data_IF_717720224920
#
_entry.id   IF_717720224920
#
_cell.length_a   1.000
_cell.length_b   1.000
_cell.length_c   1.000
_cell.angle_alpha   90.00
_cell.angle_beta   90.00
_cell.angle_gamma   90.00
#
_symmetry.space_group_name_H-M   'P 1'
#
loop_
_entity.id
_entity.type
_entity.pdbx_description
1 polymer ?
#
# COMPACT_ATOMS: atom_id res chain seq x y z
N UNK A 1 0.75 -3.40 -0.96
CA UNK A 1 1.24 -3.77 -0.13
C UNK A 1 0.77 -2.60 1.33
N UNK A 2 0.65 -1.29 0.43
CA UNK A 2 0.09 -0.48 1.48
C UNK A 2 -1.69 -0.83 2.25
N UNK A 3 -2.63 -1.23 0.95
CA UNK A 3 -3.79 -1.83 1.81
C UNK A 3 -4.03 -2.76 2.66
N UNK A 4 -2.49 -3.81 2.79
CA UNK A 4 -2.37 -4.66 3.30
C UNK A 4 -2.16 -4.32 4.98
N UNK A 5 -1.42 -3.33 4.83
CA UNK A 5 -0.68 -2.38 6.30
C UNK A 5 -1.74 -1.52 6.86
N UNK A 6 -2.53 -0.73 5.89
CA UNK A 6 -3.79 -0.53 6.37
C UNK A 6 -4.64 -1.44 7.19
N UNK A 7 -4.88 -2.48 6.45
CA UNK A 7 -5.78 -3.73 7.59
C UNK A 7 -5.01 -4.42 8.21
N UNK A 8 -4.52 -4.60 8.53
CA UNK A 8 -3.37 -4.76 9.74
C UNK A 8 -3.24 -3.76 10.79
N UNK A 9 -3.19 -2.57 10.64
CA UNK A 9 -3.13 -1.19 11.50
C UNK A 9 -4.53 -1.32 12.33
N UNK A 10 -5.63 -1.69 11.02
CA UNK A 10 -7.40 -1.69 11.64
C UNK A 10 -7.87 -2.70 12.15
N UNK A 11 -6.99 -3.65 11.83
CA UNK A 11 -7.09 -5.34 12.71
C UNK A 11 -6.71 -5.55 14.19
N UNK A 12 -5.80 -4.14 14.62
CA UNK A 12 -4.63 -4.03 15.87
C UNK A 12 -5.79 -3.42 16.05
N UNK A 13 -6.23 -2.21 15.66
CA UNK A 13 -7.46 -1.02 16.22
C UNK A 13 -8.77 -2.05 16.70
N UNK A 14 -8.99 -2.98 16.27
CA UNK A 14 -10.17 -3.55 16.20
C UNK A 14 -10.43 -4.11 18.00
N UNK A 15 -8.90 -4.92 18.15
CA UNK A 15 -8.46 -5.20 19.05
C UNK A 15 -8.08 -4.49 19.84
N UNK A 16 -7.75 -3.00 19.77
CA UNK A 16 -7.63 -2.10 20.75
C UNK A 16 -6.14 -1.45 21.09
N UNK A 17 -4.98 -2.60 20.49
CA UNK A 17 -4.22 -2.19 20.49
C UNK A 17 -3.47 -1.11 19.74
N UNK A 18 -4.12 -0.32 19.18
CA UNK A 18 -4.10 1.00 17.97
C UNK A 18 -5.54 2.06 18.49
N UNK A 19 -4.95 3.14 18.68
CA UNK A 19 -5.78 3.94 19.06
C UNK A 19 -5.25 5.03 17.53
N UNK A 20 -6.72 4.98 16.53
CA UNK A 20 -6.19 5.57 15.24
C UNK A 20 -6.36 7.06 15.61
N UNK A 21 -6.50 8.52 16.51
CA UNK A 21 -6.44 9.44 16.71
C UNK A 21 -5.21 9.48 17.68
N UNK A 22 -4.52 8.48 18.23
CA UNK A 22 -3.17 8.40 18.73
C UNK A 22 -2.33 9.24 18.12
N UNK A 23 -1.44 9.97 18.91
CA UNK A 23 0.00 10.43 18.30
C UNK A 23 0.42 9.51 17.74
N UNK A 24 1.50 9.17 16.59
CA UNK A 24 2.39 8.42 16.41
C UNK A 24 3.46 8.60 17.42
N UNK A 25 3.63 9.24 17.73
CA UNK A 25 4.79 9.77 19.13
C UNK A 25 4.54 8.75 20.46
N UNK A 26 3.51 8.29 20.88
CA UNK A 26 2.80 7.67 21.65
C UNK A 26 3.64 5.77 22.07
N UNK A 27 3.86 5.33 20.11
CA UNK A 27 3.64 3.99 19.34
C UNK A 27 5.19 4.04 19.34
N UNK A 28 5.65 5.14 18.75
CA UNK A 28 7.57 5.57 18.42
C UNK A 28 7.96 6.61 19.00
N UNK A 29 8.36 6.74 20.39
CA UNK A 29 9.26 7.44 21.06
C UNK A 29 9.97 8.23 20.06
N UNK A 30 11.05 7.22 19.06
CA UNK A 30 11.86 8.12 18.50
C UNK A 30 11.81 8.78 17.32
N UNK A 31 10.33 8.76 17.23
CA UNK A 31 9.74 9.56 15.97
C UNK A 31 9.85 11.08 16.40
N UNK A 32 10.73 11.29 15.50
CA UNK A 32 11.06 13.02 15.33
C UNK A 32 11.13 13.41 14.42
N UNK A 33 11.14 14.99 13.93
CA UNK A 33 11.43 16.04 12.60
C UNK A 33 11.97 16.92 13.50
N UNK A 34 12.61 17.93 12.48
CA UNK A 34 13.45 19.15 12.24
C UNK A 34 11.84 20.54 12.71
N UNK A 35 10.91 19.78 12.72
CA UNK A 35 9.49 20.77 12.70
C UNK A 35 8.65 20.38 13.59
N UNK A 36 8.36 20.63 14.86
CA UNK A 36 7.78 20.44 15.94
C UNK A 36 6.10 20.48 15.51
N UNK A 37 5.51 20.49 14.50
CA UNK A 37 4.24 20.32 14.61
C UNK A 37 4.11 18.64 14.16
N UNK A 38 5.53 17.81 14.21
CA UNK A 38 5.09 16.28 13.62
C UNK A 38 4.42 15.78 15.07
N UNK A 39 4.70 16.48 16.06
CA UNK A 39 3.50 15.63 17.34
C UNK A 39 2.52 15.11 17.46
N UNK A 40 1.72 15.80 16.49
CA UNK A 40 0.61 16.20 16.18
C UNK A 40 -0.31 15.01 15.38
N UNK A 41 1.16 14.36 14.56
CA UNK A 41 0.44 13.45 13.30
C UNK A 41 -0.26 12.04 14.32
N UNK A 42 -1.41 11.42 13.61
CA UNK A 42 -1.76 10.48 14.20
C UNK A 42 -1.82 9.37 13.37
N UNK A 43 -2.00 8.20 13.95
CA UNK A 43 -2.32 6.93 12.96
C UNK A 43 -3.10 7.20 11.87
N UNK A 44 -4.19 7.48 11.88
CA UNK A 44 -5.23 7.61 11.17
C UNK A 44 -5.19 9.33 9.76
N UNK A 45 -3.51 10.17 10.34
CA UNK A 45 -3.48 10.83 9.18
C UNK A 45 -2.11 9.91 8.64
N UNK A 46 -1.42 8.47 8.93
CA UNK A 46 -0.79 8.58 8.10
C UNK A 46 -1.55 7.11 7.48
N UNK A 47 -2.41 6.79 7.64
CA UNK A 47 -3.33 6.03 6.83
C UNK A 47 -3.89 6.72 5.99
N UNK A 48 -4.16 8.16 5.81
CA UNK A 48 -5.30 8.69 5.07
C UNK A 48 -3.98 9.56 3.99
N UNK A 49 -2.73 9.85 4.19
CA UNK A 49 -2.02 10.50 3.69
C UNK A 49 -2.20 11.84 3.96
N UNK A 50 -2.17 12.38 4.85
CA UNK A 50 -2.31 14.06 5.70
C UNK A 50 -1.53 14.38 6.75
N UNK A 51 -0.58 13.70 6.61
CA UNK A 51 0.59 13.95 8.25
C UNK A 51 1.65 15.34 7.52
N UNK A 52 1.34 15.67 6.30
CA UNK A 52 2.40 16.62 5.97
C UNK A 52 3.55 15.72 5.58
N UNK A 53 3.91 14.99 5.72
CA UNK A 53 5.17 13.76 5.78
C UNK A 53 5.79 14.52 4.12
N UNK A 54 6.90 13.64 3.73
CA UNK A 54 7.44 13.95 2.53
C UNK A 54 7.43 12.12 2.13
N UNK A 55 7.68 11.79 0.99
CA UNK A 55 7.62 10.70 0.77
C UNK A 55 9.00 10.07 0.89
N UNK A 56 9.31 8.78 0.85
CA UNK A 56 10.27 8.10 0.48
C UNK A 56 11.29 8.21 -0.74
N UNK A 57 12.40 8.16 -0.81
CA UNK A 57 13.58 8.47 -1.51
C UNK A 57 13.37 6.93 -2.64
N UNK A 58 13.72 7.23 -3.86
CA UNK A 58 13.59 5.99 -4.44
C UNK A 58 14.53 4.98 -4.40
N UNK A 59 15.82 5.44 -3.89
CA UNK A 59 17.06 5.06 -3.32
C UNK A 59 17.42 5.72 -1.97
N UNK A 60 17.38 4.94 -1.25
CA UNK A 60 18.11 5.20 0.20
C UNK A 60 19.42 5.63 0.52
N UNK A 61 19.82 6.89 0.70
CA UNK A 61 21.46 7.31 0.72
C UNK A 61 22.06 6.69 1.71
N UNK A 62 21.59 6.70 2.60
CA UNK A 62 22.45 5.84 3.24
C UNK A 62 22.14 3.75 3.58
N UNK A 63 23.24 3.79 4.04
CA UNK A 63 23.26 1.98 4.27
C UNK A 63 22.29 1.57 5.19
N UNK A 64 21.86 0.67 5.30
CA UNK A 64 21.27 -0.38 7.02
C UNK A 64 22.16 -0.01 7.80
N UNK A 65 21.83 0.23 9.03
CA UNK A 65 22.16 0.02 10.15
C UNK A 65 22.00 -1.23 10.46
N UNK A 66 22.94 -2.22 10.92
CA UNK A 66 22.58 -4.14 11.24
C UNK A 66 22.40 -3.71 12.95
N UNK A 67 22.39 -2.57 13.85
CA UNK A 67 21.89 -2.14 15.03
C UNK A 67 20.39 -2.25 14.78
N UNK A 68 19.63 -1.28 13.73
CA UNK A 68 18.41 -0.94 13.82
C UNK A 68 17.54 -1.68 13.08
N UNK A 69 16.21 -2.32 13.14
CA UNK A 69 15.34 -2.53 12.64
C UNK A 69 14.80 -1.62 11.17
N UNK A 70 14.75 -2.13 10.28
CA UNK A 70 14.65 -0.98 8.66
C UNK A 70 13.64 -0.45 9.23
N UNK A 71 12.60 -0.41 9.56
CA UNK A 71 11.35 0.26 9.44
C UNK A 71 11.53 1.27 10.22
N UNK A 72 12.42 1.06 11.89
CA UNK A 72 12.51 2.14 12.36
C UNK A 72 13.81 2.86 12.02
N UNK A 73 14.68 2.71 11.32
CA UNK A 73 15.68 3.06 10.51
C UNK A 73 15.13 4.53 9.16
N UNK A 74 13.79 3.83 8.67
CA UNK A 74 13.77 4.50 7.81
C UNK A 74 12.54 5.93 9.04
N UNK A 75 12.20 5.53 9.68
CA UNK A 75 11.21 6.70 10.60
C UNK A 75 11.98 7.67 11.06
N UNK A 76 13.52 7.25 11.84
CA UNK A 76 14.86 7.71 12.20
C UNK A 76 14.92 9.23 11.24
N UNK A 77 15.16 8.26 9.26
CA UNK A 77 15.67 8.96 8.44
C UNK A 77 14.99 10.69 8.87
N UNK A 78 13.51 10.81 9.06
CA UNK A 78 12.60 11.87 8.70
C UNK A 78 13.10 13.01 10.25
N UNK A 79 13.80 12.39 11.10
CA UNK A 79 14.82 13.79 12.32
C UNK A 79 14.95 14.93 11.53
N UNK A 80 15.63 14.82 10.01
CA UNK A 80 16.38 15.69 9.83
C UNK A 80 15.44 16.37 8.65
N UNK A 81 14.23 16.28 8.54
CA UNK A 81 13.37 16.42 7.60
C UNK A 81 12.25 17.70 8.12
N UNK A 82 11.65 18.39 7.43
CA UNK A 82 10.50 19.27 7.90
C UNK A 82 9.26 18.86 7.01
N UNK A 83 8.17 18.87 7.93
CA UNK A 83 6.77 18.81 7.31
C UNK A 83 6.59 19.93 6.02
N UNK A 84 5.90 19.26 4.57
CA UNK A 84 5.46 19.70 3.76
C UNK A 84 3.86 20.88 3.88
N UNK A 85 3.44 20.35 4.89
CA UNK A 85 2.39 21.20 5.53
C UNK A 85 1.96 20.69 6.69
N UNK A 86 1.05 21.48 7.71
CA UNK A 86 0.84 20.89 9.24
C UNK A 86 0.10 19.96 9.29
N UNK A 87 -0.17 18.97 9.91
CA UNK A 87 -0.77 17.64 9.88
C UNK A 87 -2.55 17.95 9.97
N UNK A 88 -3.44 17.37 8.95
CA UNK A 88 -4.45 17.49 8.62
C UNK A 88 -5.14 18.59 7.26
N UNK A 89 -4.02 19.54 7.04
CA UNK A 89 -3.98 20.67 6.21
C UNK A 89 -3.86 20.10 4.53
N UNK A 90 -3.91 18.98 4.51
CA UNK A 90 -3.62 18.96 3.36
C UNK A 90 -3.47 17.57 3.26
N UNK A 91 -3.59 17.14 1.50
CA UNK A 91 -3.20 15.53 1.45
C UNK A 91 -1.69 15.34 0.60
N UNK A 92 -0.90 14.46 0.69
CA UNK A 92 0.21 13.85 0.08
C UNK A 92 0.69 12.89 0.15
N UNK A 93 0.52 11.93 -0.46
CA UNK A 93 1.07 10.36 -0.49
C UNK A 93 2.36 10.79 -0.30
N UNK A 94 2.61 9.51 1.23
CA UNK A 94 4.16 9.27 2.24
C UNK A 94 4.16 8.12 1.68
N UNK A 95 5.29 7.17 1.81
CA UNK A 95 5.81 6.14 2.34
C UNK A 95 6.31 6.22 2.72
N UNK A 96 7.30 7.08 3.34
CA UNK A 96 7.14 7.09 5.35
C UNK A 96 6.31 6.90 5.89
N UNK A 97 5.07 7.24 5.61
CA UNK A 97 4.10 7.62 6.42
C UNK A 97 3.77 5.68 6.76
N UNK A 98 3.57 4.94 5.70
CA UNK A 98 3.76 3.66 5.56
C UNK A 98 4.76 2.95 6.21
N UNK A 99 5.69 3.48 6.42
CA UNK A 99 6.81 2.81 7.15
C UNK A 99 6.50 2.71 8.44
N UNK A 100 6.30 4.13 8.93
CA UNK A 100 5.90 4.30 10.54
C UNK A 100 4.83 3.68 10.77
N UNK A 101 3.52 3.28 9.54
CA UNK A 101 2.63 2.26 10.22
C UNK A 101 2.95 0.85 10.17
N UNK A 102 3.96 0.64 9.40
CA UNK A 102 4.86 -0.64 9.94
C UNK A 102 5.66 -0.74 11.65
N UNK A 103 6.40 0.30 11.46
CA UNK A 103 7.00 0.43 12.77
C UNK A 103 6.29 0.07 13.50
N UNK A 104 5.01 1.09 14.00
CA UNK A 104 3.80 0.87 14.73
C UNK A 104 3.47 -0.68 15.10
N UNK A 105 3.05 -1.36 13.68
CA UNK A 105 2.59 -2.98 13.57
C UNK A 105 3.28 -3.58 14.18
N UNK A 106 4.97 -3.38 14.33
CA UNK A 106 6.01 -4.07 15.10
C UNK A 106 6.27 -3.44 16.86
N UNK A 107 6.08 -2.27 17.09
CA UNK A 107 5.63 -2.28 18.37
C UNK A 107 4.87 -2.59 19.20
N UNK A 108 3.78 -2.48 18.77
CA UNK A 108 2.51 -3.00 19.44
C UNK A 108 2.37 -4.41 19.20
N UNK A 109 2.40 -5.01 18.19
CA UNK A 109 2.67 -6.73 18.56
C UNK A 109 3.66 -7.40 19.04
N UNK A 110 4.80 -6.53 19.08
CA UNK A 110 6.68 -7.16 19.79
C UNK A 110 7.03 -8.34 18.96
N UNK A 111 6.50 -8.34 17.28
CA UNK A 111 7.18 -8.88 16.23
C UNK A 111 7.67 -8.11 15.39
N UNK A 112 8.83 -9.03 14.61
CA UNK A 112 9.16 -8.24 13.43
C UNK A 112 7.52 -8.18 12.49
N UNK A 113 8.06 -6.86 11.38
CA UNK A 113 6.53 -6.27 10.78
C UNK A 113 6.27 -7.50 9.96
N UNK A 114 7.46 -8.52 9.16
CA UNK A 114 7.26 -8.97 7.96
C UNK A 114 6.81 -10.60 8.45
N UNK A 115 7.40 -10.90 9.74
CA UNK A 115 6.83 -11.95 10.68
C UNK A 115 5.67 -12.09 11.43
N UNK A 116 5.21 -10.98 11.20
CA UNK A 116 3.63 -10.54 11.88
C UNK A 116 3.02 -10.52 10.29
N UNK A 117 3.22 -9.91 9.46
CA UNK A 117 2.13 -10.15 8.20
C UNK A 117 2.02 -11.73 7.85
N UNK A 118 3.53 -12.26 7.57
CA UNK A 118 3.32 -13.47 6.91
C UNK A 118 2.68 -14.69 8.02
N UNK A 119 2.31 -14.00 9.44
CA UNK A 119 1.58 -15.14 10.46
C UNK A 119 0.12 -15.00 10.33
N UNK A 120 -0.10 -13.69 10.57
CA UNK A 120 -1.40 -12.87 10.76
C UNK A 120 -1.96 -12.91 9.85
N UNK A 121 -1.62 -12.48 8.71
CA UNK A 121 -1.96 -12.47 7.39
C UNK A 121 -1.95 -13.03 5.90
N UNK A 122 -1.04 -13.60 5.75
CA UNK A 122 -0.30 -14.13 4.51
C UNK A 122 -0.73 -15.69 4.65
N UNK A 123 -0.66 -16.57 5.70
CA UNK A 123 -1.06 -17.55 6.36
C UNK A 123 -2.33 -18.27 6.65
N UNK A 124 -3.13 -17.21 6.94
CA UNK A 124 -4.50 -17.18 7.33
C UNK A 124 -5.29 -17.57 6.24
N UNK A 125 -4.88 -16.49 4.99
CA UNK A 125 -5.78 -16.25 3.95
C UNK A 125 -5.24 -17.61 2.55
N UNK A 126 -4.06 -18.30 2.91
CA UNK A 126 -3.24 -19.44 2.39
C UNK A 126 -2.75 -18.70 1.12
N UNK A 127 -2.20 -17.74 1.05
CA UNK A 127 -1.36 -16.95 0.23
C UNK A 127 0.29 -17.00 0.11
N UNK A 128 0.62 -18.50 -0.42
CA UNK A 128 1.55 -19.01 0.21
C UNK A 128 3.01 -18.54 -0.83
N UNK A 129 2.47 -17.96 -1.86
CA UNK A 129 3.36 -17.54 -2.98
C UNK A 129 3.74 -15.70 -2.82
N UNK A 130 3.11 -15.44 -1.29
CA UNK A 130 3.49 -14.18 -1.02
C UNK A 130 4.16 -13.93 0.35
N UNK A 131 5.05 -13.00 0.02
CA UNK A 131 6.26 -12.48 1.65
C UNK A 131 6.33 -11.25 1.25
N UNK A 132 6.63 -9.72 2.11
CA UNK A 132 7.36 -9.15 2.22
C UNK A 132 8.60 -8.75 2.38
N UNK A 133 9.34 -9.94 2.34
CA UNK A 133 11.20 -10.25 2.52
C UNK A 133 11.55 -10.64 1.35
N UNK A 134 12.20 -9.82 0.66
CA UNK A 134 12.76 -9.94 -1.13
C UNK A 134 13.42 -10.86 -0.92
N UNK A 135 13.92 -11.38 -0.37
CA UNK A 135 15.31 -12.12 0.02
C UNK A 135 14.44 -13.84 -0.13
N UNK A 136 13.22 -14.08 0.74
CA UNK A 136 12.46 -15.45 0.51
C UNK A 136 12.29 -15.37 -0.90
N UNK A 137 12.05 -14.63 -1.71
CA UNK A 137 11.37 -14.73 -3.12
C UNK A 137 12.93 -16.05 -4.04
N UNK A 138 11.90 -16.86 -4.11
CA UNK A 138 12.37 -17.85 -5.75
C UNK A 138 13.42 -16.86 -6.37
N UNK A 139 14.46 -16.41 -7.08
CA UNK A 139 14.91 -15.78 -8.05
C UNK A 139 14.45 -15.94 -9.59
N UNK A 140 13.85 -17.37 -9.54
CA UNK A 140 13.43 -18.20 -11.01
C UNK A 140 11.74 -17.86 -11.21
N UNK A 141 11.27 -17.15 -9.85
CA UNK A 141 9.81 -16.49 -9.91
C UNK A 141 10.19 -15.28 -9.72
N UNK A 142 10.83 -15.01 -9.47
CA UNK A 142 11.21 -12.92 -9.52
C UNK A 142 10.61 -12.55 -11.13
N UNK A 143 9.57 -11.41 -11.13
CA UNK A 143 9.27 -10.53 -12.21
C UNK A 143 10.25 -10.49 -13.81
N UNK A 144 10.55 -11.02 -14.48
CA UNK A 144 11.12 -10.28 -16.06
C UNK A 144 10.74 -9.18 -16.51
N UNK A 145 11.21 -8.38 -16.22
CA UNK A 145 10.90 -6.73 -16.86
C UNK A 145 11.11 -6.20 -18.07
N UNK A 146 10.76 -5.77 -19.14
CA UNK A 146 10.16 -5.59 -20.62
C UNK A 146 10.71 -3.72 -20.33
N UNK A 147 11.46 -3.33 -21.17
CA UNK A 147 11.66 -1.80 -21.39
C UNK A 147 12.00 -1.88 -23.20
N UNK A 148 11.10 -0.64 -23.13
CA UNK A 148 11.55 0.62 -24.74
C UNK A 148 10.67 -0.23 -26.08
N UNK A 149 11.04 1.02 -26.71
CA UNK A 149 9.56 0.97 -28.03
C UNK A 149 9.37 -0.33 -28.90
N UNK A 150 10.65 -1.31 -29.08
CA UNK A 150 10.95 -2.63 -30.16
C UNK A 150 10.95 -4.11 -29.36
N UNK A 151 9.63 -3.96 -28.31
CA UNK A 151 10.08 -5.33 -27.35
C UNK A 151 11.57 -5.59 -27.00
N UNK A 152 12.42 -4.80 -27.18
CA UNK A 152 13.57 -5.89 -26.81
C UNK A 152 13.86 -6.34 -25.47
N UNK A 153 13.58 -7.34 -25.12
CA UNK A 153 14.39 -8.07 -23.70
C UNK A 153 15.00 -7.04 -23.42
N UNK A 154 14.92 -5.98 -22.16
CA UNK A 154 16.12 -6.31 -21.57
C UNK A 154 15.71 -7.50 -20.11
N UNK A 155 16.21 -8.40 -20.32
CA UNK A 155 16.22 -9.69 -19.11
C UNK A 155 16.87 -9.10 -17.56
N UNK A 156 16.23 -8.20 -17.37
CA UNK A 156 16.84 -7.87 -15.94
C UNK A 156 15.13 -8.59 -15.02
N UNK A 157 15.63 -9.13 -13.54
CA UNK A 157 14.93 -10.16 -12.80
C UNK A 157 14.73 -8.39 -11.92
N UNK A 158 13.48 -8.72 -11.62
CA UNK A 158 13.00 -6.97 -10.19
C UNK A 158 14.66 -6.81 -9.81
N UNK A 159 14.96 -5.93 -9.35
CA UNK A 159 16.02 -5.34 -8.34
C UNK A 159 15.49 -6.06 -7.22
N UNK A 160 16.24 -6.33 -6.17
CA UNK A 160 16.32 -6.40 -4.63
C UNK A 160 15.63 -4.98 -4.46
N UNK A 161 14.51 -5.45 -3.38
CA UNK A 161 13.49 -3.49 -2.72
C UNK A 161 14.58 -3.79 -1.12
N UNK A 162 14.39 -2.66 -1.01
CA UNK A 162 15.26 -2.20 0.20
C UNK A 162 14.16 -2.24 1.69
N UNK A 163 14.39 -3.12 2.77
CA UNK A 163 13.90 -3.20 3.69
C UNK A 163 13.09 -2.45 4.33
N UNK A 164 13.41 -1.44 3.94
CA UNK A 164 12.82 0.25 5.02
C UNK A 164 11.81 0.34 3.92
N UNK A 165 11.03 -0.62 2.84
CA UNK A 165 9.70 -0.14 2.05
C UNK A 165 9.15 -1.02 2.62
N UNK A 166 9.36 -2.08 3.39
CA UNK A 166 8.71 -3.47 3.69
C UNK A 166 7.48 -3.25 3.61
N UNK A 167 6.62 -2.22 4.42
CA UNK A 167 5.19 -2.14 4.54
C UNK A 167 4.69 -0.47 3.50
N UNK A 168 5.56 -0.31 3.07
CA UNK A 168 5.29 0.92 2.01
C UNK A 168 4.95 0.11 0.48
N UNK A 169 5.72 -0.73 0.09
CA UNK A 169 6.20 -1.64 -1.47
C UNK A 169 6.74 -2.90 -1.59
N UNK A 170 6.44 -3.60 -0.54
CA UNK A 170 7.63 -4.73 -0.81
C UNK A 170 6.68 -6.02 -0.75
N UNK A 171 5.36 -5.84 -0.71
CA UNK A 171 4.55 -7.18 -0.97
C UNK A 171 4.92 -7.97 -2.37
N UNK A 172 5.78 -8.83 -2.17
CA UNK A 172 5.76 -9.95 -3.26
C UNK A 172 5.00 -10.62 -3.25
N UNK A 173 3.70 -11.05 -4.88
CA UNK A 173 2.71 -11.69 -4.56
C UNK A 173 2.88 -12.41 -6.13
N UNK A 174 1.55 -13.29 -6.38
CA UNK A 174 1.26 -14.09 -7.44
C UNK A 174 -0.35 -13.21 -7.57
N UNK A 175 -0.69 -13.58 -8.77
CA UNK A 175 -2.51 -13.16 -9.18
C UNK A 175 -2.66 -14.45 -8.62
N UNK A 176 -2.32 -15.71 -8.22
CA UNK A 176 -3.69 -16.99 -7.70
C UNK A 176 -3.38 -16.13 -6.02
N UNK A 177 -2.92 -15.71 -5.51
CA UNK A 177 -2.44 -15.13 -4.27
C UNK A 177 -4.03 -14.29 -4.29
N UNK A 178 -3.65 -13.21 -5.05
CA UNK A 178 -4.44 -11.99 -5.21
C UNK A 178 -5.55 -12.00 -5.23
N UNK A 179 -6.33 -13.26 -5.97
CA UNK A 179 -7.72 -14.04 -6.39
C UNK A 179 -7.85 -14.23 -4.44
N UNK A 180 -7.16 -14.77 -3.96
CA UNK A 180 -7.72 -15.31 -2.30
C UNK A 180 -7.64 -14.08 -1.71
N UNK A 181 -7.17 -13.34 -1.85
CA UNK A 181 -7.20 -11.59 -0.91
C UNK A 181 -8.74 -10.84 -1.75
N UNK A 182 -8.89 -10.81 -2.81
CA UNK A 182 -9.93 -10.19 -3.61
C UNK A 182 -11.55 -11.34 -2.65
N UNK A 183 -11.06 -12.47 -2.89
CA UNK A 183 -12.38 -13.31 -1.98
C UNK A 183 -12.15 -12.80 -0.41
N UNK A 184 -10.64 -13.05 0.46
CA UNK A 184 -11.32 -12.21 1.55
C UNK A 184 -12.14 -11.14 1.55
N UNK A 185 -11.80 -10.02 1.16
CA UNK A 185 -12.22 -9.11 0.89
C UNK A 185 -14.12 -8.63 0.76
N UNK A 186 -14.29 -9.34 -0.17
CA UNK A 186 -15.79 -9.64 -1.13
C UNK A 186 -16.15 -10.51 -0.49
N UNK A 187 -16.12 -11.41 0.33
CA UNK A 187 -16.90 -12.17 1.80
C UNK A 187 -16.51 -10.99 3.44
N UNK A 188 -16.59 -9.95 3.28
CA UNK A 188 -16.43 -8.98 4.50
C UNK A 188 -15.14 -9.27 5.13
N UNK A 189 -14.10 -10.16 5.02
CA UNK A 189 -13.22 -10.14 6.11
C UNK A 189 -13.01 -11.69 6.09
N UNK A 190 -13.74 -12.38 5.95
CA UNK A 190 -13.87 -13.84 6.19
C UNK A 190 -12.96 -14.62 4.72
N UNK A 191 -12.24 -15.62 5.47
CA UNK A 191 -12.01 -17.17 4.32
C UNK A 191 -11.74 -18.00 4.97
N UNK A 192 -12.50 -19.10 4.19
CA UNK A 192 -12.61 -20.52 5.41
C UNK A 192 -12.40 -20.49 6.45
N UNK A 193 -13.57 -19.43 6.78
CA UNK A 193 -13.88 -19.59 8.13
C UNK A 193 -12.86 -18.73 9.22
N UNK A 194 -12.31 -18.36 8.89
CA UNK A 194 -11.30 -17.08 9.06
C UNK A 194 -11.50 -16.38 8.76
N UNK A 195 -12.07 -15.39 10.04
CA UNK A 195 -12.83 -13.67 9.73
C UNK A 195 -11.30 -12.68 10.29
N UNK A 196 -10.65 -11.97 9.60
CA UNK A 196 -9.32 -11.24 9.91
C UNK A 196 -9.87 -9.91 10.52
N UNK A 197 -10.85 -9.50 9.41
CA UNK A 197 -11.11 -7.69 10.24
C UNK A 197 -12.48 -7.69 9.73
N UNK A 198 -13.23 -6.97 10.55
CA UNK A 198 -14.59 -6.52 10.63
C UNK A 198 -15.16 -6.03 9.49
N UNK A 199 -16.36 -6.27 8.57
CA UNK A 199 -17.22 -5.16 7.58
C UNK A 199 -16.80 -3.90 7.81
N UNK A 200 -17.85 -3.72 9.42
CA UNK A 200 -17.36 -2.06 9.67
C UNK A 200 -16.38 -1.38 9.55
N UNK A 201 -14.95 -2.05 9.58
CA UNK A 201 -13.56 -1.42 9.49
C UNK A 201 -13.44 -1.50 8.25
N UNK A 202 -14.02 -2.10 6.67
CA UNK A 202 -13.88 -1.91 5.56
C UNK A 202 -14.31 -0.74 4.91
N UNK A 203 -15.80 -0.70 5.63
CA UNK A 203 -16.71 0.63 5.72
C UNK A 203 -16.11 2.33 6.02
N UNK A 204 -15.07 2.12 7.30
CA UNK A 204 -14.48 2.81 7.77
C UNK A 204 -12.91 3.31 6.79
N UNK A 205 -12.71 2.43 6.72
CA UNK A 205 -11.12 2.28 5.65
C UNK A 205 -11.82 3.23 4.02
N UNK A 206 -12.68 2.42 3.53
CA UNK A 206 -13.60 2.94 2.26
C UNK A 206 -14.10 4.81 2.58
N UNK A 207 -14.00 4.64 3.48
CA UNK A 207 -15.34 6.40 3.71
C UNK A 207 -13.96 7.47 3.19
N UNK A 208 -14.51 8.25 2.44
CA UNK A 208 -13.07 9.58 1.97
C UNK A 208 -12.66 9.84 3.19
N UNK A 209 -11.12 10.51 3.25
CA UNK A 209 -10.77 11.23 3.91
C UNK A 209 -10.33 12.53 3.63
N UNK A 210 -9.58 12.39 2.23
CA UNK A 210 -9.25 13.82 1.74
C UNK A 210 -9.71 13.49 0.08
N UNK A 211 -9.80 14.32 -0.86
CA UNK A 211 -9.65 14.42 -1.88
C UNK A 211 -7.93 14.27 -2.74
N UNK A 212 -7.47 13.19 -2.98
CA UNK A 212 -6.07 12.96 -3.18
C UNK A 212 -6.20 14.34 -4.55
N UNK A 213 -4.83 15.25 -4.50
CA UNK A 213 -4.34 15.91 -5.05
C UNK A 213 -3.74 15.28 -6.24
N UNK A 214 -4.12 13.90 -6.72
CA UNK A 214 -3.56 13.46 -7.94
C UNK A 214 -4.57 13.84 -9.12
N UNK A 215 -4.87 14.72 -9.62
CA UNK A 215 -5.35 15.44 -10.67
C UNK A 215 -5.06 14.51 -11.57
N UNK A 216 -4.77 13.33 -12.01
CA UNK A 216 -4.17 12.80 -12.82
C UNK A 216 -5.57 12.33 -14.28
N UNK A 217 -5.88 12.88 -14.64
CA UNK A 217 -6.82 12.63 -16.04
C UNK A 217 -7.69 11.48 -16.05
N UNK A 218 -7.61 11.00 -17.49
CA UNK A 218 -8.32 10.03 -18.03
C UNK A 218 -6.89 8.59 -17.21
N UNK A 219 -5.70 8.80 -17.48
CA UNK A 219 -4.85 7.91 -16.99
C UNK A 219 -5.21 6.96 -15.98
N UNK A 220 -5.79 7.58 -14.40
CA UNK A 220 -6.42 6.26 -13.27
C UNK A 220 -7.89 6.29 -12.82
N UNK A 221 -8.59 6.48 -14.67
CA UNK A 221 -10.21 6.86 -14.39
C UNK A 221 -10.63 8.24 -12.87
N UNK A 222 -11.93 7.95 -12.82
CA UNK A 222 -12.44 8.64 -11.58
C UNK A 222 -12.29 8.24 -10.48
N UNK A 223 -11.10 7.08 -10.34
CA UNK A 223 -10.85 6.29 -9.12
C UNK A 223 -9.96 6.87 -7.69
N UNK A 224 -9.01 8.16 -8.66
CA UNK A 224 -8.06 8.75 -7.86
C UNK A 224 -8.51 9.83 -7.52
N UNK A 225 -9.70 10.28 -7.04
CA UNK A 225 -10.38 11.52 -6.81
C UNK A 225 -10.24 11.74 -4.67
N UNK A 226 -10.65 10.71 -4.31
CA UNK A 226 -10.21 10.55 -2.86
C UNK A 226 -9.43 9.38 -2.58
N UNK A 227 -9.24 9.74 -1.43
CA UNK A 227 -8.42 8.96 -0.13
C UNK A 227 -9.04 8.37 0.99
N UNK A 228 -8.97 6.98 1.24
CA UNK A 228 -9.78 6.74 2.55
C UNK A 228 -8.65 6.34 3.54
N UNK A 229 -8.96 5.15 3.93
CA UNK A 229 -7.87 4.82 5.35
C UNK A 229 -6.80 3.65 4.32
N UNK A 230 -5.63 3.88 3.23
CA UNK A 230 -5.13 2.86 2.65
C UNK A 230 -5.76 2.41 1.61
N UNK A 231 -6.55 3.30 1.29
CA UNK A 231 -7.44 2.47 -0.05
C UNK A 231 -7.78 4.37 -1.24
N UNK A 232 -7.91 4.26 -2.93
CA UNK A 232 -8.36 4.84 -3.09
C UNK A 232 -10.33 4.46 -3.22
N UNK A 233 -10.81 5.96 -3.21
CA UNK A 233 -12.09 5.87 -3.12
C UNK A 233 -12.71 6.55 -4.34
N UNK A 234 -13.68 5.93 -5.24
CA UNK A 234 -14.57 6.74 -6.22
C UNK A 234 -15.26 5.87 -6.52
N UNK A 235 -15.95 6.75 -8.19
CA UNK A 235 -17.16 5.96 -8.45
C UNK A 235 -17.38 5.95 -10.07
N UNK A 236 -17.73 4.88 -10.76
CA UNK A 236 -17.66 4.93 -12.42
C UNK A 236 -18.95 4.68 -12.77
N UNK A 237 -20.03 5.14 -13.56
CA UNK A 237 -21.69 5.24 -13.94
C UNK A 237 -22.59 4.86 -12.74
N UNK A 238 -22.26 5.33 -11.29
CA UNK A 238 -23.00 5.09 -10.33
C UNK A 238 -22.66 3.90 -9.38
N UNK A 239 -21.57 3.11 -9.64
CA UNK A 239 -20.70 2.38 -9.30
C UNK A 239 -19.78 2.82 -7.82
N UNK A 240 -19.77 2.38 -6.67
CA UNK A 240 -18.47 2.22 -5.91
C UNK A 240 -17.45 1.56 -6.09
N UNK A 241 -16.22 2.22 -6.10
CA UNK A 241 -15.40 1.47 -6.60
C UNK A 241 -14.37 2.02 -5.36
N UNK A 242 -13.33 1.19 -5.04
CA UNK A 242 -12.30 1.15 -4.20
C UNK A 242 -10.98 0.58 -4.37
N UNK A 243 -9.93 0.81 -4.61
CA UNK A 243 -8.56 0.02 -5.30
C UNK A 243 -6.98 0.99 -4.54
N UNK A 244 -5.77 0.14 -5.10
CA UNK A 244 -5.22 0.60 -4.82
C UNK A 244 -4.33 0.21 -5.72
N UNK A 245 -3.61 1.32 -6.50
CA UNK A 245 -2.50 0.57 -7.81
C UNK A 245 -0.90 0.67 -6.70
N UNK A 246 -0.24 -0.54 -7.74
CA UNK A 246 1.33 -0.28 -7.49
C UNK A 246 2.01 0.17 -8.53
N UNK A 247 3.56 0.79 -8.52
CA UNK A 247 3.96 1.50 -9.36
C UNK A 247 5.76 1.32 -8.89
N UNK A 248 6.60 0.77 -9.61
CA UNK A 248 7.84 0.30 -9.24
C UNK A 248 8.51 -0.07 -10.22
N UNK A 249 9.84 0.33 -10.77
CA UNK A 249 10.53 -0.29 -11.61
C UNK A 249 9.92 -1.51 -12.93
N UNK A 250 8.89 -0.70 -13.81
CA UNK A 250 8.44 -1.49 -14.94
C UNK A 250 7.38 -2.45 -14.06
N UNK A 251 7.21 -2.68 -12.91
CA UNK A 251 6.35 -3.16 -12.15
C UNK A 251 4.45 -2.68 -11.82
N UNK A 252 3.68 -2.88 -13.04
CA UNK A 252 2.80 -2.45 -12.75
C UNK A 252 1.53 -2.97 -12.27
N UNK A 253 0.69 -2.36 -11.56
CA UNK A 253 -0.15 -3.53 -10.57
C UNK A 253 -1.68 -2.61 -10.31
N UNK A 254 -2.78 -3.39 -10.25
CA UNK A 254 -3.87 -2.72 -9.99
C UNK A 254 -4.38 -3.61 -8.88
N UNK A 255 -5.33 -3.36 -7.78
CA UNK A 255 -6.83 -4.08 -7.20
C UNK A 255 -7.25 -2.62 -7.15
N UNK A 256 -8.83 -3.35 -7.88
CA UNK A 256 -10.19 -2.78 -7.70
C UNK A 256 -11.30 -3.54 -7.56
N UNK A 257 -11.98 -2.68 -6.30
CA UNK A 257 -13.20 -3.66 -5.79
C UNK A 257 -14.48 -2.71 -5.83
N UNK A 258 -15.33 -3.59 -6.38
CA UNK A 258 -16.96 -2.30 -6.68
C UNK A 258 -17.49 -4.08 -5.58
N UNK A 259 -17.35 -3.09 -4.33
CA UNK A 259 -17.82 -3.55 -2.98
C UNK A 259 -19.18 -4.18 -3.03
N UNK A 260 -20.39 -2.80 -3.41
CA UNK A 260 -21.69 -3.33 -3.87
C UNK A 260 -22.10 -4.34 -4.79
N UNK A 261 -21.72 -4.37 -5.82
CA UNK A 261 -21.25 -6.23 -7.07
C UNK A 261 -20.16 -7.18 -6.34
N UNK A 262 -20.28 -7.76 -5.07
CA UNK A 262 -19.23 -8.83 -5.10
C UNK A 262 -17.67 -8.58 -5.91
N UNK A 263 -17.71 -7.88 -6.82
CA UNK A 263 -16.45 -7.70 -7.31
C UNK A 263 -14.99 -7.46 -7.52
N UNK A 264 -14.07 -8.41 -7.19
CA UNK A 264 -12.67 -8.03 -7.34
C UNK A 264 -12.07 -8.20 -8.79
N UNK A 265 -11.34 -7.36 -8.92
CA UNK A 265 -10.04 -7.55 -10.38
C UNK A 265 -9.16 -7.26 -10.03
N UNK A 266 -7.69 -8.15 -9.91
CA UNK A 266 -6.63 -8.01 -9.56
C UNK A 266 -5.68 -7.88 -10.63
N UNK A 267 -5.02 -6.90 -11.97
CA UNK A 267 -3.72 -6.97 -12.94
C UNK A 267 -2.58 -6.59 -12.30
N UNK A 268 -1.66 -7.20 -13.02
CA UNK A 268 -0.13 -6.74 -12.98
C UNK A 268 0.61 -6.79 -14.33
N UNK A 269 0.94 -5.92 -14.73
CA UNK A 269 2.19 -6.25 -15.88
C UNK A 269 3.63 -5.21 -15.61
N UNK A 270 4.64 -6.15 -16.24
CA UNK A 270 6.12 -5.95 -15.92
C UNK A 270 6.77 -5.40 -17.66
N UNK A 271 5.81 -4.07 -17.45
CA UNK A 271 6.37 -3.36 -18.71
C UNK A 271 6.78 -2.09 -18.07
N UNK A 272 8.03 -1.15 -18.71
CA UNK A 272 8.49 0.14 -18.12
C UNK A 272 8.55 0.51 -19.75
N UNK A 273 8.00 1.57 -20.07
CA UNK A 273 8.43 2.76 -21.15
C UNK A 273 9.69 3.42 -21.00
N UNK A 274 11.08 3.05 -21.81
CA UNK A 274 12.11 3.87 -21.68
C UNK A 274 11.88 5.67 -21.69
N UNK A 275 11.17 5.64 -22.42
CA UNK A 275 10.79 7.47 -23.16
C UNK A 275 9.95 8.45 -22.83
N UNK A 276 8.84 7.82 -21.73
CA UNK A 276 7.75 8.66 -21.01
C UNK A 276 8.09 8.88 -19.44
N UNK A 277 8.60 10.11 -19.05
CA UNK A 277 8.72 10.09 -17.64
C UNK A 277 7.08 10.05 -17.11
N UNK A 278 5.89 9.52 -17.87
CA UNK A 278 4.86 9.27 -17.04
C UNK A 278 4.53 7.34 -17.06
N UNK A 279 4.52 6.88 -16.08
CA UNK A 279 4.10 5.47 -16.23
C UNK A 279 3.24 5.22 -16.96
N UNK A 280 3.25 4.17 -17.95
CA UNK A 280 2.05 3.64 -18.95
C UNK A 280 1.16 3.02 -17.32
N UNK A 281 0.16 3.15 -16.81
CA UNK A 281 -0.44 2.37 -16.53
C UNK A 281 -1.46 1.30 -17.14
N UNK A 282 -1.03 0.22 -17.81
CA UNK A 282 -1.41 -0.67 -18.26
C UNK A 282 -1.96 -1.67 -17.41
N UNK A 283 -1.58 -2.32 -16.05
CA UNK A 283 -2.43 -2.60 -15.25
C UNK A 283 -3.55 -2.04 -14.65
N UNK A 284 -3.59 -0.79 -14.57
CA UNK A 284 -4.99 -0.04 -14.23
C UNK A 284 -5.44 0.06 -15.67
N UNK A 285 -5.35 0.71 -16.63
CA UNK A 285 -6.29 0.75 -17.73
C UNK A 285 -6.81 -0.99 -17.85
N UNK A 286 -6.03 -2.19 -17.97
CA UNK A 286 -6.49 -3.43 -18.07
C UNK A 286 -7.83 -3.52 -16.94
N UNK A 287 -7.71 -3.41 -15.66
CA UNK A 287 -8.47 -3.83 -14.33
C UNK A 287 -9.82 -3.09 -15.28
N UNK A 288 -9.44 -1.33 -15.11
CA UNK A 288 -10.88 -0.73 -15.30
C UNK A 288 -11.51 -1.59 -16.45
N UNK A 289 -11.03 -2.07 -18.15
CA UNK A 289 -12.16 -2.47 -18.63
C UNK A 289 -12.54 -3.74 -18.40
N UNK A 290 -11.69 -5.07 -17.85
CA UNK A 290 -12.15 -5.90 -17.31
C UNK A 290 -13.25 -5.36 -16.36
N UNK A 291 -13.41 -4.50 -15.54
CA UNK A 291 -14.55 -4.34 -14.51
C UNK A 291 -15.99 -3.36 -14.80
N UNK A 292 -15.36 -2.82 -16.82
CA UNK A 292 -16.19 -2.27 -16.75
C UNK A 292 -17.35 -3.69 -18.01
N UNK A 293 -16.22 -4.37 -17.98
CA UNK A 293 -17.43 -5.66 -18.75
C UNK A 293 -17.53 -6.43 -18.27
N UNK A 294 -17.48 -6.99 -16.83
CA UNK A 294 -17.55 -7.50 -15.77
C UNK A 294 -19.38 -6.95 -15.00
N UNK A 295 -19.17 -5.51 -15.17
CA UNK A 295 -20.35 -4.82 -14.65
C UNK A 295 -21.18 -4.28 -15.40
N UNK A 296 -21.11 -5.24 -16.92
CA UNK A 296 -22.06 -4.89 -18.04
C UNK A 296 -22.06 -3.86 -18.67
N UNK A 297 -20.78 -2.81 -18.47
CA UNK A 297 -21.01 -1.91 -19.52
C UNK A 297 -20.50 -2.18 -21.26
N UNK A 298 -20.52 -1.65 -21.79
CA UNK A 298 -20.37 -1.50 -23.41
C UNK A 298 -18.89 -1.29 -23.39
#
# INVERSE_FOLDING_TARGET
TKAFVAMAVMRLAEQGLIDLDAPVTDYLPYFTMADDRYQAITVRMLLSHRSGLPDSPLYWPKPLDPALNPLEQAVRDLGEMELLFAPDDGWRYSSYGYSALGAIVAAVTGQPFEEYMAAEWLTPLGMVNSTFVTDDVDPEMRVTLYTGYKLSRLRTQAPPTDARDASAGNLWSSCADMVLWGQFIQNGGERNGVRLLQPDSFEAMWAPRSESGWLLGPTYGPLVERYGLGWFVGSDDGCRLVGHMGDGDGINTQMLVAPDDALAVFTMANWMDAGTAQGSFPASFAAMDVMKTLLGGE
#
